data_IF_304229187916
#
_entry.id   IF_304229187916
#
_cell.length_a   1.000
_cell.length_b   1.000
_cell.length_c   1.000
_cell.angle_alpha   90.00
_cell.angle_beta   90.00
_cell.angle_gamma   90.00
#
_symmetry.space_group_name_H-M   'P 1'
#
loop_
_entity.id
_entity.type
_entity.pdbx_description
1 polymer ?
#
# COMPACT_ATOMS: atom_id res chain seq x y z
N UNK A 1 12.86 -25.03 -1.33
CA UNK A 1 11.74 -24.66 -0.52
C UNK A 1 11.66 -22.71 -1.06
N UNK A 2 10.38 -22.51 -1.49
CA UNK A 2 10.61 -21.12 -2.16
C UNK A 2 9.99 -20.33 -1.21
N UNK A 3 10.25 -19.56 -1.17
CA UNK A 3 9.86 -17.84 -0.11
C UNK A 3 8.88 -17.74 0.30
N UNK A 4 8.54 -17.64 1.00
CA UNK A 4 6.92 -17.23 1.51
C UNK A 4 6.58 -15.42 1.59
N UNK A 5 7.28 -14.74 1.26
CA UNK A 5 7.34 -13.37 0.88
C UNK A 5 6.66 -13.10 -0.20
N UNK A 6 5.71 -11.83 0.13
CA UNK A 6 4.97 -11.52 -1.16
C UNK A 6 5.87 -10.23 -1.70
N UNK A 7 6.19 -10.25 -2.59
CA UNK A 7 6.64 -8.63 -3.31
C UNK A 7 5.86 -7.72 -3.88
N UNK A 8 5.75 -6.50 -4.14
CA UNK A 8 5.40 -5.22 -4.90
C UNK A 8 5.74 -5.96 -6.12
N UNK A 9 4.50 -5.61 -7.26
CA UNK A 9 5.02 -6.22 -8.54
C UNK A 9 4.86 -5.25 -8.84
N UNK A 10 5.33 -4.80 -10.56
CA UNK A 10 5.33 -3.95 -11.39
C UNK A 10 6.29 -2.41 -11.04
N UNK A 11 5.20 -1.49 -11.93
CA UNK A 11 6.21 -0.20 -11.55
C UNK A 11 6.53 0.07 -10.43
N UNK A 12 7.92 0.32 -9.74
CA UNK A 12 7.88 0.90 -8.49
C UNK A 12 6.91 2.24 -7.99
N UNK A 13 6.06 2.18 -6.77
CA UNK A 13 5.42 3.15 -6.70
C UNK A 13 6.08 4.42 -6.25
N UNK A 14 5.63 5.53 -7.16
CA UNK A 14 6.06 6.78 -6.62
C UNK A 14 5.57 7.84 -5.84
N UNK A 15 4.24 8.16 -5.75
CA UNK A 15 3.51 8.67 -4.78
C UNK A 15 2.13 8.21 -4.22
N UNK A 16 1.59 8.73 -3.54
CA UNK A 16 0.17 8.41 -2.77
C UNK A 16 -0.71 9.09 -3.39
N UNK A 17 -1.80 7.79 -4.12
CA UNK A 17 -2.32 8.54 -5.42
C UNK A 17 -3.46 9.50 -4.90
N UNK A 18 -3.87 9.86 -3.23
CA UNK A 18 -4.41 11.11 -2.68
C UNK A 18 -3.79 12.20 -2.53
N UNK A 19 -2.91 12.50 -1.62
CA UNK A 19 -2.45 13.55 -1.47
C UNK A 19 -0.75 13.75 -2.03
N UNK A 20 -0.17 12.90 -3.06
CA UNK A 20 1.13 12.77 -3.77
C UNK A 20 2.11 13.12 -3.13
N UNK A 21 2.22 12.71 -1.71
CA UNK A 21 3.34 12.34 -0.84
C UNK A 21 4.37 11.26 -1.41
N UNK A 22 5.75 11.29 -1.15
CA UNK A 22 6.93 10.60 -1.82
C UNK A 22 6.16 8.96 -0.80
N UNK A 23 6.34 8.00 -1.42
CA UNK A 23 5.88 6.90 -0.60
C UNK A 23 7.61 6.75 0.04
N UNK A 24 8.81 6.55 -0.92
CA UNK A 24 9.48 5.56 -0.28
C UNK A 24 9.85 6.44 0.60
N UNK A 25 9.48 8.06 1.15
CA UNK A 25 10.06 8.51 2.36
C UNK A 25 8.73 8.04 3.60
N UNK A 26 7.99 6.93 3.17
CA UNK A 26 7.50 6.82 4.32
C UNK A 26 7.48 4.87 4.44
N UNK A 27 7.20 4.80 6.03
CA UNK A 27 7.76 3.35 6.37
C UNK A 27 7.02 2.79 5.52
N UNK A 28 6.24 2.59 5.36
CA UNK A 28 5.22 1.44 4.65
C UNK A 28 3.90 2.23 3.49
N UNK A 29 3.37 1.57 2.65
CA UNK A 29 2.34 2.07 2.05
C UNK A 29 1.32 1.31 1.87
N UNK A 30 0.19 1.60 1.71
CA UNK A 30 -0.84 0.55 1.41
C UNK A 30 -1.29 0.56 0.06
N UNK A 31 -1.86 -1.33 -0.80
CA UNK A 31 -2.35 -0.77 -2.58
C UNK A 31 -4.03 -1.02 -2.07
N UNK A 32 -4.88 -0.25 -2.27
CA UNK A 32 -5.88 -0.88 -1.21
C UNK A 32 -7.17 -0.10 -1.64
N UNK A 33 -8.63 -0.56 -1.32
CA UNK A 33 -9.56 0.11 -1.50
C UNK A 33 -10.01 0.99 -0.81
N UNK A 34 -11.04 1.88 -1.67
CA UNK A 34 -10.81 3.53 -0.30
C UNK A 34 -12.25 3.86 -0.11
N UNK A 35 -12.43 4.45 0.76
CA UNK A 35 -14.01 4.63 0.72
C UNK A 35 -14.98 5.23 -0.52
N UNK A 36 -14.18 5.67 -1.15
CA UNK A 36 -14.78 6.00 -2.37
C UNK A 36 -14.91 5.09 -3.65
N UNK A 37 -14.71 3.95 -3.45
CA UNK A 37 -14.23 2.63 -4.35
C UNK A 37 -13.28 2.58 -4.89
N UNK A 38 -12.75 2.97 -5.54
CA UNK A 38 -11.63 2.96 -6.30
C UNK A 38 -10.33 2.44 -5.44
N UNK A 39 -9.53 1.90 -6.18
CA UNK A 39 -8.17 0.80 -5.29
C UNK A 39 -7.12 2.03 -5.33
N UNK A 40 -6.44 2.49 -4.67
CA UNK A 40 -5.43 3.63 -4.93
C UNK A 40 -3.92 3.04 -3.88
N UNK A 41 -3.29 3.70 -4.28
CA UNK A 41 -1.40 3.83 -3.81
C UNK A 41 -2.35 4.16 -2.31
N UNK A 42 -1.84 4.05 -1.21
CA UNK A 42 -2.03 5.21 0.09
C UNK A 42 -0.44 5.11 0.80
N UNK A 43 -0.75 6.49 1.06
CA UNK A 43 0.27 6.87 2.50
C UNK A 43 -0.66 6.46 4.33
N UNK A 44 0.32 6.44 4.81
CA UNK A 44 -0.17 5.87 5.97
C UNK A 44 -1.47 6.91 6.46
N UNK A 45 -1.33 8.15 6.27
CA UNK A 45 -2.32 8.93 6.48
C UNK A 45 -3.19 9.17 5.78
N UNK A 46 -3.33 8.98 4.79
CA UNK A 46 -4.49 8.55 4.09
C UNK A 46 -5.09 7.36 4.02
N UNK A 47 -4.37 6.11 4.42
CA UNK A 47 -5.14 5.09 4.52
C UNK A 47 -6.17 4.83 5.77
N UNK A 48 -5.59 6.03 6.44
CA UNK A 48 -6.40 6.12 7.90
C UNK A 48 -7.60 6.67 7.91
N UNK A 49 -7.54 7.71 6.42
CA UNK A 49 -8.48 8.73 6.64
C UNK A 49 -9.57 7.90 5.47
N UNK A 50 -9.05 7.06 4.36
CA UNK A 50 -10.01 7.02 3.42
C UNK A 50 -9.83 5.89 3.12
N UNK A 51 -9.18 4.99 3.68
CA UNK A 51 -9.19 2.80 3.47
C UNK A 51 -9.90 2.42 4.10
N UNK A 52 -10.33 1.29 3.85
CA UNK A 52 -11.16 0.15 4.24
C UNK A 52 -10.90 -0.72 5.37
N UNK A 53 -9.17 -0.71 5.80
CA UNK A 53 -8.29 -1.58 6.36
C UNK A 53 -7.66 -2.67 5.39
N UNK A 54 -7.30 -3.73 6.46
CA UNK A 54 -6.41 -4.69 5.10
C UNK A 54 -6.89 -5.87 5.24
N UNK A 55 -6.71 -6.52 4.18
CA UNK A 55 -7.23 -8.19 4.00
C UNK A 55 -7.52 -8.32 2.75
N UNK A 56 -8.18 -9.41 2.29
CA UNK A 56 -8.32 -9.85 0.70
C UNK A 56 -9.87 -8.50 0.71
N UNK A 57 -9.61 -8.20 -0.69
CA UNK A 57 -10.75 -7.04 -1.01
C UNK A 57 -10.59 -6.02 -0.64
N UNK A 58 -9.73 -5.34 0.80
CA UNK A 58 -9.46 -4.02 1.12
C UNK A 58 -8.46 -3.87 1.18
N UNK A 59 -7.39 -4.01 1.31
CA UNK A 59 -5.99 -3.66 1.14
C UNK A 59 -4.63 -4.42 1.55
N UNK A 60 -3.57 -4.46 1.33
CA UNK A 60 -2.14 -4.58 1.28
C UNK A 60 -1.06 -4.07 1.84
N UNK A 61 -0.83 -3.95 2.67
CA UNK A 61 0.75 -3.37 3.19
C UNK A 61 1.94 -3.41 3.07
N UNK A 62 2.74 -2.70 2.29
CA UNK A 62 3.87 -2.71 2.18
C UNK A 62 4.95 -2.28 2.30
N UNK A 63 6.00 -2.61 2.69
CA UNK A 63 7.13 -1.83 3.14
C UNK A 63 7.73 -1.20 1.76
N UNK A 64 7.98 0.24 2.26
CA UNK A 64 8.24 1.51 1.18
C UNK A 64 9.52 1.11 0.89
N UNK A 65 10.86 0.79 1.69
CA UNK A 65 11.73 0.30 0.77
C UNK A 65 12.04 -1.26 0.57
N UNK A 66 11.67 -1.93 1.04
CA UNK A 66 11.76 -3.54 0.26
C UNK A 66 10.75 -4.05 -0.34
N UNK A 67 9.35 -3.07 -0.84
CA UNK A 67 8.46 -3.61 -1.54
C UNK A 67 7.79 -5.06 -0.76
N UNK A 68 8.34 -5.17 0.42
CA UNK A 68 8.08 -6.87 0.48
C UNK A 68 6.84 -6.52 1.64
N UNK A 69 5.71 -7.50 1.09
CA UNK A 69 4.35 -7.19 2.07
C UNK A 69 4.41 -7.26 3.45
N UNK A 70 4.00 -6.63 4.27
CA UNK A 70 3.83 -6.94 5.36
C UNK A 70 2.13 -7.24 5.83
N UNK A 71 1.38 -7.24 5.58
CA UNK A 71 -0.22 -7.19 6.03
C UNK A 71 -0.99 -7.27 5.47
N UNK A 72 -2.28 -8.22 4.93
CA UNK A 72 -2.94 -7.90 4.35
C UNK A 72 -3.16 -9.36 3.39
#
# INVERSE_FOLDING_TARGET
METKEKKWMGTWPAECDICTTTLSEQEYFIDGRTTMGPWALLCPSCHIRLGVGLGTGRGQKYDSKTLIKLEG
#
